data_IF_844660704751
#
_entry.id   IF_844660704751
#
_cell.length_a   1.000
_cell.length_b   1.000
_cell.length_c   1.000
_cell.angle_alpha   90.00
_cell.angle_beta   90.00
_cell.angle_gamma   90.00
#
_symmetry.space_group_name_H-M   'P 1'
#
loop_
_entity.id
_entity.type
_entity.pdbx_description
1 polymer ?
#
# COMPACT_ATOMS: atom_id res chain seq x y z
N UNK A 1 -16.44 -13.38 19.12
CA UNK A 1 -15.50 -11.79 18.94
C UNK A 1 -14.02 -12.33 18.95
N UNK A 2 -13.18 -12.85 17.96
CA UNK A 2 -11.87 -13.03 17.88
C UNK A 2 -11.29 -12.39 17.87
N UNK A 3 -10.30 -11.82 18.86
CA UNK A 3 -9.17 -10.79 18.53
C UNK A 3 -7.94 -11.21 17.60
N UNK A 4 -7.94 -10.52 16.92
CA UNK A 4 -6.80 -10.98 15.66
C UNK A 4 -5.58 -10.62 16.54
N UNK A 5 -4.74 -11.65 16.28
CA UNK A 5 -3.26 -11.56 16.74
C UNK A 5 -2.29 -11.74 15.93
N UNK A 6 -1.66 -9.89 14.99
CA UNK A 6 -0.90 -9.76 14.08
C UNK A 6 0.61 -9.99 15.26
N UNK A 7 1.57 -9.89 14.75
CA UNK A 7 2.99 -10.05 14.86
C UNK A 7 3.59 -8.61 14.72
N UNK A 8 3.31 -7.67 15.67
CA UNK A 8 4.16 -6.77 15.99
C UNK A 8 5.51 -6.43 15.91
N UNK A 9 6.21 -5.19 15.21
CA UNK A 9 7.36 -4.36 15.45
C UNK A 9 7.85 -3.64 16.48
N UNK A 10 8.44 -3.13 16.71
CA UNK A 10 8.98 -1.64 17.67
C UNK A 10 9.20 -0.51 16.81
N UNK A 11 9.14 0.93 16.58
CA UNK A 11 9.89 1.41 15.94
C UNK A 11 10.71 2.07 16.68
N UNK A 12 11.31 2.79 16.53
CA UNK A 12 12.91 3.41 16.99
C UNK A 12 12.22 4.32 18.21
N UNK A 13 11.10 4.70 18.12
CA UNK A 13 10.42 5.45 19.27
C UNK A 13 9.70 4.60 20.37
N UNK A 14 9.85 3.47 20.56
CA UNK A 14 9.29 2.35 21.08
C UNK A 14 7.99 2.29 20.97
N UNK A 15 7.39 2.42 19.69
CA UNK A 15 6.04 2.46 18.88
C UNK A 15 5.96 1.02 18.42
N UNK A 16 4.76 0.27 19.33
CA UNK A 16 4.13 -0.90 18.47
C UNK A 16 3.58 -0.84 17.61
N UNK A 17 3.26 -1.58 16.56
CA UNK A 17 3.15 -1.66 15.22
C UNK A 17 2.74 -2.69 14.71
N UNK A 18 1.63 -3.51 14.03
CA UNK A 18 1.33 -4.29 12.96
C UNK A 18 1.78 -4.25 11.82
N UNK A 19 2.52 -5.34 11.66
CA UNK A 19 2.95 -6.38 10.08
C UNK A 19 2.11 -6.27 9.56
N UNK A 20 1.59 -5.71 8.38
CA UNK A 20 0.68 -6.12 7.18
C UNK A 20 1.38 -6.96 6.90
N UNK A 21 0.26 -7.47 6.10
CA UNK A 21 -0.17 -8.82 5.70
C UNK A 21 0.39 -8.62 3.94
N UNK A 22 1.30 -9.48 3.45
CA UNK A 22 1.52 -9.27 2.16
C UNK A 22 2.74 -7.83 2.34
N UNK A 23 3.48 -8.13 3.12
CA UNK A 23 4.62 -6.71 3.66
C UNK A 23 5.24 -7.83 2.20
N UNK A 24 6.19 -6.35 1.49
CA UNK A 24 7.33 -6.56 0.50
C UNK A 24 8.00 -5.72 0.18
N UNK A 25 9.66 -5.92 0.47
CA UNK A 25 10.33 -4.95 0.15
C UNK A 25 11.93 -5.81 -0.43
N UNK A 26 12.40 -5.04 -1.62
CA UNK A 26 14.09 -4.93 -1.68
C UNK A 26 14.88 -4.46 -0.83
N UNK A 27 15.60 -5.36 -0.82
CA UNK A 27 17.06 -4.28 -0.37
C UNK A 27 18.28 -4.96 -0.66
N UNK A 28 19.27 -4.29 -0.28
CA UNK A 28 20.79 -4.36 -0.68
C UNK A 28 21.56 -5.01 0.37
N UNK A 29 22.64 -6.17 0.80
CA UNK A 29 23.08 -6.43 1.54
C UNK A 29 24.65 -6.44 1.36
N UNK A 30 25.68 -6.22 2.13
CA UNK A 30 26.88 -6.09 1.58
C UNK A 30 27.37 -4.68 0.41
N UNK A 31 28.83 -4.73 0.39
CA UNK A 31 29.55 -3.77 -0.37
C UNK A 31 30.33 -3.81 -1.56
N UNK A 32 30.36 -2.81 -2.60
CA UNK A 32 30.89 -3.29 -3.46
C UNK A 32 30.59 -4.78 -4.41
N UNK A 33 31.61 -5.79 -5.10
CA UNK A 33 31.19 -6.86 -5.80
C UNK A 33 30.83 -7.62 -4.81
N UNK A 34 30.89 -7.54 -3.52
CA UNK A 34 29.66 -8.62 -2.21
C UNK A 34 28.34 -7.76 -2.02
N UNK A 35 27.96 -7.29 -2.99
CA UNK A 35 26.59 -6.58 -2.60
C UNK A 35 25.63 -7.49 -3.10
N UNK A 36 24.58 -7.77 -2.02
CA UNK A 36 23.42 -8.65 -2.88
C UNK A 36 22.21 -8.29 -3.11
N UNK A 37 21.39 -8.24 -3.61
CA UNK A 37 20.25 -7.64 -3.86
C UNK A 37 19.06 -8.96 -3.90
N UNK A 38 18.54 -8.47 -2.14
CA UNK A 38 17.32 -9.40 -2.05
C UNK A 38 15.79 -8.79 -1.80
N UNK A 39 15.05 -9.86 -1.81
CA UNK A 39 13.46 -9.36 -1.37
C UNK A 39 13.36 -10.01 -0.35
N UNK A 40 12.30 -9.49 0.78
CA UNK A 40 11.88 -9.71 1.92
C UNK A 40 10.45 -9.72 1.83
N UNK A 41 9.80 -10.63 2.30
CA UNK A 41 8.29 -10.82 2.27
C UNK A 41 7.61 -10.98 3.72
N UNK A 42 6.80 -10.43 4.15
CA UNK A 42 6.19 -11.43 5.04
C UNK A 42 4.46 -11.23 4.77
N UNK A 43 4.18 -12.46 4.44
CA UNK A 43 2.59 -13.37 4.75
C UNK A 43 2.13 -13.87 6.31
N UNK A 44 0.89 -14.08 6.17
CA UNK A 44 0.38 -14.45 7.12
C UNK A 44 -0.59 -15.60 6.71
N UNK A 45 0.16 -17.04 7.19
CA UNK A 45 -0.52 -18.50 6.66
C UNK A 45 -1.07 -18.75 8.02
N UNK A 46 -2.44 -18.95 7.31
CA UNK A 46 -3.28 -19.56 8.85
C UNK A 46 -3.16 -18.51 9.94
N UNK A 47 -3.11 -17.32 10.28
CA UNK A 47 -2.48 -16.50 10.96
C UNK A 47 -1.11 -16.58 11.33
N UNK A 48 -0.06 -17.36 10.99
CA UNK A 48 1.37 -17.66 11.34
C UNK A 48 1.89 -16.97 10.55
N UNK A 49 2.66 -15.95 10.86
CA UNK A 49 3.81 -14.60 10.10
C UNK A 49 4.69 -15.71 9.82
N UNK A 50 4.94 -15.52 8.08
CA UNK A 50 5.98 -16.10 7.03
C UNK A 50 6.81 -15.61 6.74
N UNK A 51 8.17 -15.36 7.20
CA UNK A 51 9.31 -14.56 6.98
C UNK A 51 10.07 -14.83 5.83
N UNK A 52 9.79 -14.52 4.60
CA UNK A 52 10.21 -14.84 3.31
C UNK A 52 11.92 -13.54 3.08
N UNK A 53 13.14 -14.64 2.48
CA UNK A 53 13.98 -13.88 1.78
C UNK A 53 14.51 -14.62 0.70
N UNK A 54 13.78 -14.02 -0.35
CA UNK A 54 13.99 -13.97 -1.90
C UNK A 54 15.81 -13.75 -2.25
N UNK A 55 16.50 -14.63 -3.14
CA UNK A 55 17.59 -14.02 -3.61
C UNK A 55 17.85 -14.62 -4.74
N UNK A 56 19.30 -14.01 -5.31
CA UNK A 56 20.15 -14.97 -6.43
C UNK A 56 19.32 -14.16 -7.78
N UNK A 57 19.65 -14.68 -8.59
CA UNK A 57 18.82 -14.08 -10.15
C UNK A 57 17.25 -14.58 -10.31
N UNK A 58 16.49 -13.16 -10.06
CA UNK A 58 15.14 -13.35 -10.55
C UNK A 58 14.43 -13.72 -9.31
N UNK A 59 15.03 -13.63 -8.11
CA UNK A 59 14.77 -14.23 -6.45
C UNK A 59 13.86 -15.68 -6.73
N UNK A 60 14.69 -16.59 -7.41
CA UNK A 60 14.31 -17.90 -7.26
C UNK A 60 14.52 -19.09 -6.40
N UNK A 61 15.35 -18.48 -5.47
CA UNK A 61 15.97 -19.24 -4.60
C UNK A 61 15.34 -18.00 -3.16
N UNK A 62 14.80 -19.17 -2.38
CA UNK A 62 14.41 -18.49 -0.72
C UNK A 62 14.27 -18.87 0.56
N UNK A 63 14.36 -18.36 1.40
CA UNK A 63 14.50 -18.99 2.83
C UNK A 63 13.45 -18.65 3.47
N UNK A 64 12.50 -19.32 4.60
CA UNK A 64 11.59 -18.43 5.26
C UNK A 64 11.86 -19.53 6.74
N UNK A 65 11.07 -18.64 7.63
CA UNK A 65 11.09 -19.04 8.54
C UNK A 65 9.62 -18.23 9.57
N UNK A 66 9.13 -19.23 10.39
CA UNK A 66 8.02 -19.15 10.98
C UNK A 66 8.16 -18.22 12.37
N UNK A 67 9.37 -18.28 12.55
CA UNK A 67 9.32 -17.97 14.49
C UNK A 67 9.73 -16.64 14.51
N UNK A 68 10.90 -15.63 13.57
CA UNK A 68 11.04 -14.58 12.92
C UNK A 68 11.87 -13.85 12.14
N UNK A 69 11.93 -12.64 12.12
CA UNK A 69 12.50 -12.60 10.57
C UNK A 69 13.83 -12.42 10.99
N UNK A 70 14.78 -12.42 12.05
CA UNK A 70 16.13 -12.79 12.97
C UNK A 70 16.27 -14.37 11.98
N UNK A 71 15.26 -15.23 12.68
CA UNK A 71 15.78 -16.75 12.08
C UNK A 71 15.88 -16.47 10.47
N UNK A 72 14.67 -16.36 9.86
CA UNK A 72 15.05 -16.04 8.57
C UNK A 72 16.56 -15.27 7.53
N UNK A 73 16.57 -14.25 8.53
CA UNK A 73 17.99 -13.55 8.09
C UNK A 73 19.01 -14.62 8.33
N UNK A 74 19.12 -15.09 9.58
CA UNK A 74 20.19 -16.06 9.97
C UNK A 74 20.69 -17.03 9.13
N UNK A 75 19.35 -18.04 8.80
CA UNK A 75 19.11 -19.03 7.67
C UNK A 75 19.64 -18.46 6.79
N UNK A 76 19.59 -16.94 5.82
CA UNK A 76 19.62 -17.01 4.56
C UNK A 76 21.52 -16.56 4.64
N UNK A 77 21.98 -16.09 5.99
CA UNK A 77 23.43 -15.73 6.10
C UNK A 77 24.23 -17.47 5.95
N UNK A 78 23.56 -18.37 6.54
CA UNK A 78 24.05 -19.08 6.97
C UNK A 78 24.53 -20.08 5.32
N UNK A 79 23.59 -19.91 4.67
CA UNK A 79 23.38 -20.19 3.17
C UNK A 79 24.62 -19.65 2.07
N UNK A 80 24.88 -17.99 2.38
CA UNK A 80 25.85 -17.06 1.80
C UNK A 80 27.22 -17.60 1.95
N UNK A 81 27.53 -17.52 3.47
CA UNK A 81 28.39 -18.14 4.16
C UNK A 81 28.60 -18.84 5.24
N UNK A 82 28.46 -20.39 4.97
CA UNK A 82 28.58 -20.81 5.78
C UNK A 82 29.74 -21.43 6.64
N UNK A 83 29.48 -21.60 8.21
CA UNK A 83 30.48 -21.24 9.35
C UNK A 83 30.58 -19.70 10.20
N UNK A 84 29.66 -19.10 9.42
CA UNK A 84 30.35 -17.69 9.98
C UNK A 84 29.64 -17.82 11.64
N UNK A 85 29.88 -16.83 12.31
CA UNK A 85 30.07 -16.36 13.68
C UNK A 85 29.10 -14.71 13.90
N UNK A 86 29.08 -14.23 12.56
CA UNK A 86 28.28 -13.21 12.60
C UNK A 86 26.30 -13.63 12.43
N UNK A 87 25.84 -12.45 12.97
CA UNK A 87 24.37 -12.41 13.00
C UNK A 87 23.89 -11.74 11.84
N UNK A 88 23.18 -11.60 11.31
CA UNK A 88 22.15 -10.72 10.97
C UNK A 88 21.03 -9.54 11.74
N UNK A 89 20.89 -8.94 11.38
CA UNK A 89 20.09 -7.62 12.47
C UNK A 89 18.85 -7.60 11.25
N UNK A 90 17.57 -7.79 12.42
CA UNK A 90 16.19 -8.48 11.22
C UNK A 90 15.73 -6.74 10.84
N UNK A 91 16.62 -5.69 11.62
CA UNK A 91 16.49 -4.19 10.93
C UNK A 91 17.13 -3.98 10.07
N UNK A 92 18.35 -4.77 9.73
CA UNK A 92 19.09 -4.44 8.31
C UNK A 92 18.49 -5.02 7.13
N UNK A 93 17.61 -6.23 7.26
CA UNK A 93 17.02 -7.28 6.72
C UNK A 93 15.98 -6.74 5.93
N UNK A 94 15.28 -6.75 7.19
CA UNK A 94 13.39 -6.39 6.96
C UNK A 94 13.13 -5.16 6.96
N UNK A 95 13.89 -4.72 7.19
CA UNK A 95 13.36 -2.56 7.57
C UNK A 95 12.63 -2.82 8.56
N UNK A 96 12.23 -2.78 9.46
CA UNK A 96 11.12 -3.27 10.35
C UNK A 96 11.43 -2.37 11.26
N UNK A 97 12.32 -1.43 11.64
CA UNK A 97 12.55 -0.46 12.30
C UNK A 97 13.36 0.24 11.59
N UNK A 98 13.13 0.68 10.62
CA UNK A 98 13.82 2.00 9.95
C UNK A 98 13.14 3.30 10.01
N UNK A 99 14.19 4.36 10.36
CA UNK A 99 13.05 5.56 10.49
C UNK A 99 12.55 6.29 8.87
N UNK A 100 12.62 5.32 7.75
CA UNK A 100 12.45 5.49 6.26
C UNK A 100 10.80 5.13 6.08
N UNK A 101 10.67 3.43 7.04
CA UNK A 101 9.73 3.05 6.93
C UNK A 101 8.95 4.01 8.11
N UNK A 102 9.26 4.30 8.72
CA UNK A 102 8.52 5.51 10.05
C UNK A 102 7.94 6.40 9.41
N UNK A 103 8.63 7.21 8.29
CA UNK A 103 8.50 8.34 7.42
C UNK A 103 7.34 7.99 6.58
N UNK A 104 7.78 6.65 5.51
CA UNK A 104 6.30 6.28 4.94
C UNK A 104 5.48 5.72 5.55
N UNK A 105 5.48 5.57 6.68
CA UNK A 105 4.03 5.15 7.46
C UNK A 105 3.27 6.14 7.79
N UNK A 106 3.82 7.48 8.32
CA UNK A 106 3.53 8.69 9.17
C UNK A 106 3.52 9.54 7.38
N UNK A 107 3.51 9.31 6.25
CA UNK A 107 3.51 10.07 5.05
C UNK A 107 1.90 9.29 5.28
N UNK A 108 1.86 8.14 4.47
CA UNK A 108 0.42 7.73 4.69
C UNK A 108 -0.47 8.09 5.90
N UNK A 109 0.08 7.65 7.48
CA UNK A 109 -0.74 8.20 8.28
C UNK A 109 -1.54 9.71 7.71
N UNK A 110 -0.53 10.61 7.60
CA UNK A 110 -0.73 12.15 7.35
C UNK A 110 -1.80 12.35 5.76
N UNK A 111 -1.72 10.50 5.13
CA UNK A 111 -2.90 10.98 4.15
C UNK A 111 -4.34 11.02 4.85
N UNK A 112 -4.00 10.67 6.13
CA UNK A 112 -4.88 9.52 6.77
C UNK A 112 -6.31 10.93 8.02
N UNK A 113 -6.23 12.21 8.14
CA UNK A 113 -7.24 13.03 8.41
C UNK A 113 -7.24 14.00 7.69
N UNK A 114 -8.44 13.54 6.74
CA UNK A 114 -9.24 14.58 6.58
C UNK A 114 -9.98 15.49 6.97
N UNK A 115 -9.57 16.60 7.06
CA UNK A 115 -10.33 17.71 8.14
C UNK A 115 -11.92 17.40 7.48
N UNK A 116 -12.85 17.28 8.79
CA UNK A 116 -14.13 16.87 8.93
C UNK A 116 -14.77 17.77 7.84
N UNK A 117 -15.81 17.87 7.02
CA UNK A 117 -16.22 18.47 5.93
C UNK A 117 -16.37 20.33 6.60
N UNK A 118 -17.36 20.23 7.83
CA UNK A 118 -17.48 21.44 8.41
C UNK A 118 -16.64 22.26 8.53
N UNK A 119 -15.60 21.95 9.09
CA UNK A 119 -13.90 22.08 9.52
C UNK A 119 -13.30 23.15 8.47
N UNK A 120 -13.69 22.68 7.31
CA UNK A 120 -13.47 23.22 6.09
C UNK A 120 -13.93 24.80 5.62
N UNK A 121 -13.01 25.43 5.23
CA UNK A 121 -13.14 26.82 4.11
C UNK A 121 -14.14 26.64 2.99
N UNK A 122 -15.14 27.42 2.43
CA UNK A 122 -15.90 27.33 1.53
C UNK A 122 -15.09 27.10 -0.01
N UNK A 123 -13.66 27.46 0.42
CA UNK A 123 -13.05 27.36 -1.30
C UNK A 123 -12.39 25.52 -0.81
N UNK A 124 -11.81 25.27 0.34
CA UNK A 124 -11.52 23.84 0.68
C UNK A 124 -12.45 22.50 0.08
N UNK A 125 -14.02 23.28 0.35
CA UNK A 125 -15.15 22.41 0.20
C UNK A 125 -15.39 22.03 -1.35
N UNK A 126 -15.48 23.25 -1.89
CA UNK A 126 -15.54 23.16 -3.00
C UNK A 126 -13.96 22.47 -4.23
N UNK A 127 -13.39 22.56 -3.55
CA UNK A 127 -12.15 22.06 -4.32
C UNK A 127 -12.11 20.36 -3.86
N UNK A 128 -12.83 20.26 -2.80
CA UNK A 128 -12.70 18.62 -2.43
C UNK A 128 -13.68 17.72 -2.87
N UNK A 129 -15.06 18.58 -2.93
CA UNK A 129 -16.17 17.96 -3.83
C UNK A 129 -15.70 18.19 -5.42
N UNK A 130 -14.71 18.97 -6.10
CA UNK A 130 -14.77 18.53 -7.50
C UNK A 130 -13.60 17.80 -7.65
N UNK A 131 -12.37 16.90 -6.72
CA UNK A 131 -11.62 16.70 -7.30
C UNK A 131 -12.58 15.03 -6.89
N UNK A 132 -13.55 15.14 -6.15
CA UNK A 132 -14.45 13.67 -5.24
C UNK A 132 -15.45 13.43 -6.98
N UNK A 133 -15.62 14.20 -7.87
CA UNK A 133 -16.60 13.98 -8.67
C UNK A 133 -15.27 13.64 -9.84
N UNK A 134 -14.57 14.47 -9.98
CA UNK A 134 -13.31 13.88 -11.44
C UNK A 134 -12.77 12.58 -10.91
N UNK A 135 -12.73 12.08 -9.63
CA UNK A 135 -12.05 10.34 -8.98
C UNK A 135 -13.65 10.06 -10.09
N UNK A 136 -14.47 10.07 -9.55
CA UNK A 136 -16.05 9.25 -9.65
C UNK A 136 -16.01 9.08 -10.98
N UNK A 137 -15.92 10.09 -11.77
CA UNK A 137 -15.96 10.07 -13.61
C UNK A 137 -14.66 9.22 -13.72
N UNK A 138 -13.79 9.40 -13.92
CA UNK A 138 -12.50 8.26 -14.09
C UNK A 138 -13.02 6.74 -13.71
N UNK A 139 -13.45 6.72 -12.48
CA UNK A 139 -13.58 5.40 -12.22
C UNK A 139 -14.62 4.99 -12.68
N UNK A 140 -15.82 5.83 -13.26
CA UNK A 140 -17.21 5.30 -14.35
C UNK A 140 -16.75 4.82 -15.44
N UNK A 141 -15.60 5.82 -16.36
CA UNK A 141 -15.25 5.37 -17.46
C UNK A 141 -14.28 3.70 -17.60
N UNK A 142 -13.16 4.04 -16.38
CA UNK A 142 -12.68 2.65 -16.33
C UNK A 142 -13.60 1.49 -16.12
N UNK A 143 -14.39 1.61 -15.26
CA UNK A 143 -15.61 0.39 -15.20
C UNK A 143 -16.21 0.20 -16.35
N UNK A 144 -16.54 1.24 -17.22
CA UNK A 144 -17.42 0.98 -17.94
C UNK A 144 -16.95 0.17 -19.54
N UNK A 145 -15.51 0.81 -19.91
CA UNK A 145 -14.88 0.05 -20.59
C UNK A 145 -14.53 -1.72 -19.95
N UNK A 146 -14.71 -2.37 -19.09
CA UNK A 146 -14.41 -3.86 -18.23
C UNK A 146 -15.95 -4.12 -18.98
N UNK A 147 -17.25 -3.67 -18.79
CA UNK A 147 -18.21 -4.20 -18.98
C UNK A 147 -19.49 -3.82 -20.29
N UNK A 148 -19.04 -3.01 -21.03
CA UNK A 148 -20.05 -2.65 -21.91
C UNK A 148 -18.97 -2.17 -23.28
N UNK A 149 -19.19 -2.70 -24.59
CA UNK A 149 -18.93 -2.42 -25.58
C UNK A 149 -18.32 -0.76 -26.07
N UNK A 150 -17.44 -0.44 -26.43
CA UNK A 150 -17.07 1.23 -27.18
C UNK A 150 -18.49 1.49 -28.12
N UNK A 151 -19.20 0.42 -28.45
CA UNK A 151 -20.23 1.13 -29.33
C UNK A 151 -21.36 1.39 -29.19
N UNK A 152 -21.41 0.40 -27.41
CA UNK A 152 -22.72 1.09 -26.16
C UNK A 152 -22.98 2.53 -25.86
N UNK A 153 -22.32 3.18 -26.44
CA UNK A 153 -22.20 4.86 -26.19
C UNK A 153 -22.85 4.91 -24.81
N UNK A 154 -22.05 4.49 -23.73
CA UNK A 154 -22.03 4.39 -22.11
C UNK A 154 -22.11 5.97 -21.85
N UNK A 155 -22.80 6.77 -21.40
CA UNK A 155 -23.22 8.25 -20.48
C UNK A 155 -22.98 8.27 -19.44
N UNK A 156 -21.77 8.84 -18.69
CA UNK A 156 -22.35 9.14 -17.11
C UNK A 156 -23.19 10.46 -17.27
N UNK A 157 -24.66 10.39 -17.01
CA UNK A 157 -24.83 12.19 -16.48
C UNK A 157 -25.26 13.02 -15.65
N UNK A 158 -25.23 12.40 -14.91
CA UNK A 158 -25.14 12.91 -13.32
C UNK A 158 -24.41 12.29 -12.31
N UNK A 159 -24.27 12.85 -10.89
CA UNK A 159 -23.05 13.09 -9.83
C UNK A 159 -24.52 13.53 -8.98
N UNK A 160 -24.95 13.15 -8.20
CA UNK A 160 -25.75 13.63 -7.06
C UNK A 160 -25.41 13.10 -5.55
N UNK A 161 -25.13 13.72 -4.69
CA UNK A 161 -24.05 13.38 -3.11
C UNK A 161 -24.72 14.10 -2.33
N UNK A 162 -24.97 13.39 -1.12
CA UNK A 162 -24.95 15.07 0.02
C UNK A 162 -23.45 14.55 0.86
N UNK A 163 -23.64 15.64 1.83
CA UNK A 163 -22.64 15.86 2.84
C UNK A 163 -22.85 16.35 3.69
N UNK A 164 -23.38 15.88 4.96
CA UNK A 164 -23.75 16.38 6.08
C UNK A 164 -25.22 17.13 5.60
N UNK A 165 -25.96 18.06 5.80
CA UNK A 165 -26.87 19.60 4.87
C UNK A 165 -27.14 19.88 3.91
N UNK A 166 -25.67 19.38 3.37
CA UNK A 166 -25.81 20.37 1.90
C UNK A 166 -25.71 19.13 0.57
N UNK A 167 -26.51 19.34 -0.41
CA UNK A 167 -26.43 18.81 -1.39
C UNK A 167 -25.69 19.03 -3.02
N UNK A 168 -24.94 17.80 -3.12
CA UNK A 168 -23.96 18.39 -4.10
C UNK A 168 -24.55 17.61 -5.80
N UNK A 169 -24.24 18.18 -6.68
CA UNK A 169 -25.10 17.92 -8.20
C UNK A 169 -24.12 18.30 -8.99
N UNK A 170 -23.86 17.54 -10.30
CA UNK A 170 -22.65 17.69 -11.00
C UNK A 170 -23.50 17.21 -12.34
N UNK A 171 -23.89 18.07 -13.35
CA UNK A 171 -24.53 17.70 -14.63
C UNK A 171 -23.52 17.27 -15.46
N UNK A 172 -23.25 16.33 -16.34
CA UNK A 172 -22.35 16.34 -17.29
C UNK A 172 -22.84 15.89 -18.62
N UNK A 173 -24.12 16.35 -18.65
CA UNK A 173 -25.07 15.97 -20.17
C UNK A 173 -24.19 16.85 -21.02
N UNK A 174 -23.88 16.57 -22.30
CA UNK A 174 -23.55 16.70 -23.85
C UNK A 174 -24.66 17.85 -24.18
N UNK A 175 -24.39 18.47 -24.81
CA UNK A 175 -25.23 19.43 -25.74
C UNK A 175 -25.61 18.36 -26.99
N UNK A 176 -26.86 18.05 -27.04
CA UNK A 176 -27.15 17.69 -28.33
C UNK A 176 -27.91 19.00 -28.94
N UNK A 177 -27.32 19.33 -29.39
CA UNK A 177 -27.45 20.89 -30.83
C UNK A 177 -28.29 19.73 -31.39
N UNK A 178 -29.74 19.19 -31.28
CA UNK A 178 -30.72 18.90 -32.42
C UNK A 178 -30.78 20.08 -33.30
N UNK A 179 -29.98 19.79 -34.39
CA UNK A 179 -30.85 20.50 -36.01
C UNK A 179 -31.80 20.41 -36.19
N UNK A 180 -32.66 21.65 -35.93
CA UNK A 180 -33.96 21.69 -36.69
C UNK A 180 -33.79 21.60 -37.93
N UNK A 181 -34.54 20.63 -38.46
CA UNK A 181 -35.32 20.35 -40.11
C UNK A 181 -36.69 21.12 -39.88
#
# INVERSE_FOLDING_TARGET
>A
MSTYSYTSAYSCNNTQFKILDNYLIQTSWGRGASKHVIQCEINYIEKVPVFKILFEENFQLYVNSTQSAISAANAYLQMKKPNTQAHLSEIHIFFLNSQELERERERKHRFHLLKPFNKLSNSMKTKRVYMFNEHLVVNFTNTATKYFHSNDHLTLQEICFAVQDKNFQANFRVQNKEKKN
#
